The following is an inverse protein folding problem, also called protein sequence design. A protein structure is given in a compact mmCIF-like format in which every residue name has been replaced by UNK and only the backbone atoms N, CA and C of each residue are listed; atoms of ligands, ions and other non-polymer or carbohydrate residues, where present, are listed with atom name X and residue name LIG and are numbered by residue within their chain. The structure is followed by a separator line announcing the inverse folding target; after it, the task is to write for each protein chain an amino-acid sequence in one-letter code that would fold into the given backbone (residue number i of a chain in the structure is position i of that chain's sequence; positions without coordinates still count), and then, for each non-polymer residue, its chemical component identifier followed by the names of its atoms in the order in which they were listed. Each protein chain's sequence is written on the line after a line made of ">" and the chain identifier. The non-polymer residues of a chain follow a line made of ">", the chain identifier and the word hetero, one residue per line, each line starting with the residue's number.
data_IF_929900863834
#
_entry.id   IF_929900863834
#
_cell.length_a   1.000
_cell.length_b   1.000
_cell.length_c   1.000
_cell.angle_alpha   90.00
_cell.angle_beta   90.00
_cell.angle_gamma   90.00
#
_symmetry.space_group_name_H-M   'P 1'
#
loop_
_entity.id
_entity.type
_entity.pdbx_description
1 polymer ?
#
# COMPACT_ATOMS: atom_id res chain seq x y z
N UNK A 1 17.86 -51.13 2.02
CA UNK A 1 16.61 -50.48 2.00
C UNK A 1 15.29 -51.38 1.30
N UNK A 2 14.97 -51.55 2.10
CA UNK A 2 13.61 -52.63 0.80
C UNK A 2 12.11 -51.58 1.13
N UNK A 3 11.96 -51.24 -0.45
CA UNK A 3 10.41 -50.47 -0.55
C UNK A 3 9.91 -51.11 -0.73
N UNK A 4 8.81 -50.98 0.52
CA UNK A 4 7.63 -51.73 0.61
C UNK A 4 6.67 -51.30 -0.68
N UNK A 5 6.43 -51.62 -2.21
CA UNK A 5 5.66 -51.58 -3.17
C UNK A 5 4.63 -52.08 -3.04
N UNK A 6 3.14 -50.99 -2.77
CA UNK A 6 2.06 -51.70 -2.63
C UNK A 6 1.73 -51.83 -3.79
N UNK A 7 0.61 -52.59 -3.77
CA UNK A 7 0.38 -53.11 -5.55
C UNK A 7 -1.55 -52.16 -5.39
N UNK A 8 -1.85 -51.56 -6.50
CA UNK A 8 -2.26 -50.91 -7.09
C UNK A 8 -4.09 -51.75 -6.74
N UNK A 9 -4.86 -50.96 -5.47
CA UNK A 9 -6.16 -51.40 -5.59
C UNK A 9 -6.96 -51.28 -6.79
N UNK A 10 -7.17 -50.76 -7.60
CA UNK A 10 -7.83 -50.77 -8.69
C UNK A 10 -8.31 -52.10 -8.91
N UNK A 11 -9.57 -52.63 -8.96
CA UNK A 11 -10.10 -53.76 -9.52
C UNK A 11 -9.74 -54.46 -11.21
N UNK A 12 -8.32 -55.58 -10.95
CA UNK A 12 -8.05 -56.57 -12.39
C UNK A 12 -6.84 -55.56 -12.72
N UNK A 13 -6.02 -54.55 -12.35
CA UNK A 13 -4.99 -53.44 -12.43
C UNK A 13 -3.99 -54.29 -11.11
N UNK A 14 -2.95 -54.67 -12.16
CA UNK A 14 -1.48 -55.23 -11.53
C UNK A 14 -0.63 -54.27 -11.47
N UNK A 15 -0.50 -52.97 -11.94
CA UNK A 15 0.05 -52.06 -11.39
C UNK A 15 0.81 -51.66 -10.26
N UNK A 16 1.71 -51.45 -10.10
CA UNK A 16 2.32 -50.86 -8.13
C UNK A 16 1.57 -49.35 -8.04
N UNK A 17 1.14 -49.55 -6.93
CA UNK A 17 0.95 -48.16 -6.58
C UNK A 17 1.40 -46.73 -6.67
N UNK A 18 1.25 -45.29 -7.12
CA UNK A 18 2.43 -44.45 -6.74
C UNK A 18 2.42 -44.29 -5.40
N UNK A 19 4.05 -44.14 -5.39
CA UNK A 19 4.79 -43.07 -4.25
C UNK A 19 4.91 -41.98 -4.69
N UNK A 20 4.73 -41.04 -3.61
CA UNK A 20 5.53 -39.56 -3.79
C UNK A 20 5.63 -39.37 -2.27
N UNK A 21 6.93 -38.52 -2.53
CA UNK A 21 7.28 -37.60 -1.15
C UNK A 21 6.97 -36.51 -0.75
N UNK A 22 5.56 -36.29 -0.28
CA UNK A 22 4.85 -35.31 0.49
C UNK A 22 5.97 -34.53 0.85
N UNK A 23 6.47 -33.12 0.38
CA UNK A 23 7.36 -32.57 1.30
C UNK A 23 6.51 -31.61 1.75
N UNK A 24 5.71 -31.75 3.26
CA UNK A 24 5.34 -31.47 4.09
C UNK A 24 5.63 -29.82 4.74
N UNK A 25 5.05 -29.05 4.56
CA UNK A 25 5.30 -27.17 5.13
C UNK A 25 5.88 -27.92 6.47
N UNK A 26 7.20 -27.44 7.01
CA UNK A 26 7.56 -28.25 8.45
C UNK A 26 6.81 -26.83 9.11
N UNK A 27 6.00 -27.15 10.05
CA UNK A 27 5.82 -26.44 11.41
C UNK A 27 7.34 -26.11 12.21
N UNK A 28 7.80 -27.14 12.15
CA UNK A 28 9.70 -27.05 12.94
C UNK A 28 10.33 -28.14 11.81
N UNK A 29 11.67 -27.24 11.72
CA UNK A 29 12.62 -27.39 10.71
C UNK A 29 13.21 -29.15 10.80
N UNK A 30 13.34 -29.76 11.54
CA UNK A 30 13.53 -30.94 11.54
C UNK A 30 12.79 -32.18 11.85
N UNK A 31 11.05 -31.91 10.65
CA UNK A 31 10.27 -33.50 10.65
C UNK A 31 11.21 -34.23 9.85
N UNK A 32 10.98 -35.46 9.78
CA UNK A 32 11.17 -36.44 9.08
C UNK A 32 10.56 -36.54 7.83
N UNK A 33 10.63 -36.22 6.77
CA UNK A 33 9.81 -36.07 4.89
C UNK A 33 8.76 -37.81 5.36
N UNK A 34 7.63 -37.36 5.83
CA UNK A 34 6.25 -38.69 5.88
C UNK A 34 6.20 -38.97 3.95
N UNK A 35 6.90 -40.41 3.76
CA UNK A 35 6.16 -40.74 2.51
C UNK A 35 4.70 -41.58 2.32
N UNK A 36 3.99 -40.63 2.34
CA UNK A 36 2.61 -41.44 1.66
C UNK A 36 2.49 -41.92 0.80
N UNK A 37 2.53 -43.72 1.00
CA UNK A 37 2.16 -44.21 -0.36
C UNK A 37 0.77 -44.20 -0.69
N UNK A 38 0.33 -43.75 -1.68
CA UNK A 38 -0.85 -43.79 -2.49
C UNK A 38 -1.79 -45.65 -3.00
N UNK A 39 -3.29 -44.87 -2.67
CA UNK A 39 -4.04 -46.49 -3.05
C UNK A 39 -3.72 -47.25 -4.23
N UNK A 40 -3.81 -46.44 -5.01
CA UNK A 40 -3.80 -46.65 -6.41
C UNK A 40 -2.72 -46.08 -7.44
N UNK A 41 -2.40 -46.71 -8.29
CA UNK A 41 -1.13 -46.54 -9.65
C UNK A 41 -1.45 -45.08 -10.25
N UNK A 42 -0.50 -44.98 -10.99
CA UNK A 42 -0.54 -43.23 -11.96
C UNK A 42 -1.81 -43.36 -12.60
N UNK A 43 -2.09 -44.90 -13.07
CA UNK A 43 -3.36 -44.49 -14.10
C UNK A 43 -4.91 -44.49 -13.64
N UNK A 44 -5.00 -44.65 -12.35
CA UNK A 44 -5.92 -44.99 -11.64
C UNK A 44 -6.09 -43.88 -10.15
N UNK A 45 -5.28 -42.95 -10.45
CA UNK A 45 -5.28 -41.90 -9.28
C UNK A 45 -5.59 -40.46 -9.56
N UNK A 46 -6.28 -40.12 -8.97
CA UNK A 46 -6.77 -38.59 -9.42
C UNK A 46 -5.69 -37.37 -10.06
N UNK A 47 -5.76 -37.42 -10.90
CA UNK A 47 -4.79 -36.22 -11.64
C UNK A 47 -4.25 -35.03 -10.25
N UNK A 48 -4.90 -34.57 -10.26
CA UNK A 48 -4.88 -33.63 -9.24
C UNK A 48 -3.78 -33.75 -8.11
N UNK A 49 -3.72 -35.66 -8.06
CA UNK A 49 -2.37 -35.36 -7.57
C UNK A 49 -1.27 -35.13 -7.74
N UNK A 50 -0.87 -34.46 -9.00
CA UNK A 50 0.39 -33.67 -9.13
C UNK A 50 0.53 -32.43 -8.88
N UNK A 51 -0.80 -31.92 -8.26
CA UNK A 51 -0.58 -30.28 -7.51
C UNK A 51 0.14 -30.39 -6.64
N UNK A 52 0.16 -29.31 -5.85
CA UNK A 52 0.88 -29.34 -4.37
C UNK A 52 -0.34 -30.14 -3.06
N UNK A 53 -1.20 -30.00 -2.87
CA UNK A 53 -2.22 -31.09 -2.75
C UNK A 53 -2.65 -32.19 -3.60
N UNK A 54 -1.90 -33.24 -2.44
CA UNK A 54 -1.84 -34.49 -3.56
C UNK A 54 -3.68 -34.86 -2.96
N UNK A 55 -4.36 -35.50 -4.29
CA UNK A 55 -5.66 -36.03 -3.98
C UNK A 55 -5.06 -37.98 -4.07
N UNK A 56 -5.31 -38.61 -2.94
CA UNK A 56 -5.66 -40.06 -2.71
C UNK A 56 -6.90 -41.19 -3.45
N UNK A 57 -7.82 -40.04 -3.47
CA UNK A 57 -8.90 -40.95 -4.54
C UNK A 57 -8.68 -41.51 -5.78
N UNK A 58 -9.24 -42.30 -5.89
CA UNK A 58 -9.66 -42.90 -7.74
C UNK A 58 -10.76 -42.50 -8.41
N UNK A 59 -10.45 -42.29 -9.51
CA UNK A 59 -10.84 -41.43 -10.71
C UNK A 59 -11.81 -43.03 -11.35
N UNK A 60 -12.88 -42.55 -12.74
CA UNK A 60 -13.84 -43.00 -12.72
C UNK A 60 -12.63 -43.57 -14.26
N UNK A 61 -12.48 -44.95 -14.83
CA UNK A 61 -11.98 -44.96 -16.12
C UNK A 61 -11.98 -43.67 -17.40
N UNK A 62 -13.33 -42.92 -16.97
CA UNK A 62 -13.30 -42.28 -18.76
C UNK A 62 -12.84 -40.64 -18.04
N UNK A 63 -12.65 -40.56 -16.67
CA UNK A 63 -12.14 -39.48 -16.25
C UNK A 63 -10.55 -39.24 -16.12
N UNK A 64 -10.37 -38.02 -15.76
CA UNK A 64 -9.03 -37.90 -15.22
C UNK A 64 -8.87 -37.44 -13.85
N UNK A 65 -9.79 -37.29 -13.44
CA UNK A 65 -10.14 -36.87 -11.86
C UNK A 65 -11.26 -37.71 -11.20
N UNK A 66 -11.36 -37.84 -9.72
CA UNK A 66 -12.07 -38.43 -8.78
C UNK A 66 -13.17 -37.46 -8.56
N UNK A 67 -14.66 -37.81 -8.07
CA UNK A 67 -16.00 -37.41 -7.89
C UNK A 67 -15.89 -35.84 -7.30
N UNK A 68 -14.95 -35.89 -5.84
CA UNK A 68 -14.46 -34.60 -5.26
C UNK A 68 -14.27 -33.70 -6.17
N UNK A 69 -13.21 -33.99 -7.52
CA UNK A 69 -12.08 -32.99 -8.04
C UNK A 69 -12.86 -33.18 -9.25
N UNK A 70 -14.49 -33.22 -9.42
CA UNK A 70 -15.12 -33.06 -10.62
C UNK A 70 -15.71 -31.68 -10.28
N UNK A 71 -16.24 -31.09 -9.66
CA UNK A 71 -16.37 -29.63 -8.78
C UNK A 71 -15.53 -28.70 -9.11
N UNK A 72 -15.76 -27.63 -9.38
CA UNK A 72 -15.63 -26.16 -9.97
C UNK A 72 -15.11 -25.79 -8.22
N UNK A 73 -13.71 -25.29 -8.28
CA UNK A 73 -12.82 -24.79 -6.92
C UNK A 73 -13.59 -23.44 -6.38
N UNK A 74 -14.27 -23.14 -7.12
CA UNK A 74 -14.75 -21.69 -6.70
C UNK A 74 -15.85 -21.65 -5.54
N UNK A 75 -15.86 -21.43 -4.41
CA UNK A 75 -16.07 -21.59 -2.83
C UNK A 75 -17.93 -21.23 -3.31
N UNK A 76 -18.61 -22.15 -2.71
CA UNK A 76 -20.07 -22.34 -2.92
C UNK A 76 -20.30 -22.55 -4.35
N UNK A 77 -19.64 -22.54 -5.06
CA UNK A 77 -19.98 -23.30 -6.76
C UNK A 77 -20.37 -24.86 -6.70
N UNK A 78 -21.50 -25.59 -6.70
CA UNK A 78 -21.44 -26.99 -6.57
C UNK A 78 -21.77 -27.13 -8.60
N UNK A 79 -21.22 -26.33 -9.18
CA UNK A 79 -21.20 -26.79 -10.61
C UNK A 79 -19.91 -27.77 -11.00
N UNK A 80 -20.29 -28.41 -12.05
CA UNK A 80 -19.17 -29.83 -12.35
C UNK A 80 -18.45 -28.55 -12.90
N UNK A 81 -16.81 -28.85 -13.03
CA UNK A 81 -15.76 -28.67 -14.27
C UNK A 81 -16.26 -28.96 -15.37
N UNK A 82 -15.80 -27.89 -16.35
CA UNK A 82 -16.22 -28.18 -17.73
C UNK A 82 -15.72 -29.19 -18.32
N UNK A 83 -15.68 -30.16 -19.05
CA UNK A 83 -15.07 -30.93 -19.79
C UNK A 83 -14.31 -30.55 -20.85
N UNK A 84 -13.27 -31.17 -21.05
CA UNK A 84 -12.33 -30.51 -22.71
C UNK A 84 -11.55 -32.15 -22.94
N UNK A 85 -12.03 -32.23 -24.50
CA UNK A 85 -11.49 -33.46 -24.86
C UNK A 85 -9.52 -33.55 -24.49
N UNK A 86 -9.25 -34.93 -24.24
CA UNK A 86 -8.02 -34.72 -24.04
C UNK A 86 -7.16 -34.48 -25.51
N UNK A 87 -6.36 -33.52 -26.13
CA UNK A 87 -6.20 -33.09 -27.40
C UNK A 87 -4.95 -34.00 -27.46
N UNK A 88 -4.53 -34.92 -26.46
CA UNK A 88 -3.33 -36.07 -26.65
C UNK A 88 -3.81 -37.23 -26.79
N UNK A 89 -5.10 -37.58 -26.96
CA UNK A 89 -5.67 -38.59 -27.70
C UNK A 89 -6.40 -38.50 -29.36
N UNK A 90 -5.36 -39.33 -29.92
CA UNK A 90 -5.58 -39.53 -31.03
C UNK A 90 -6.97 -39.85 -31.65
N UNK A 91 -7.91 -39.26 -32.01
CA UNK A 91 -9.34 -40.58 -32.31
C UNK A 91 -9.14 -41.38 -32.79
N UNK A 92 -8.79 -42.81 -32.02
CA UNK A 92 -8.62 -44.14 -32.48
C UNK A 92 -9.92 -45.15 -32.42
N UNK A 93 -10.58 -45.49 -32.79
CA UNK A 93 -11.02 -46.49 -33.24
C UNK A 93 -11.32 -47.16 -31.61
N UNK A 94 -12.82 -46.61 -31.34
CA UNK A 94 -13.71 -47.57 -30.72
C UNK A 94 -12.98 -47.61 -28.89
N UNK A 95 -11.98 -46.50 -28.66
CA UNK A 95 -12.12 -46.26 -27.52
C UNK A 95 -13.01 -45.13 -26.86
N UNK A 96 -13.49 -44.82 -25.75
CA UNK A 96 -13.93 -43.80 -25.43
C UNK A 96 -13.36 -42.53 -24.77
N UNK A 97 -13.64 -41.65 -25.60
CA UNK A 97 -12.79 -40.28 -25.15
C UNK A 97 -12.34 -40.03 -24.29
N UNK A 98 -11.20 -39.71 -24.11
CA UNK A 98 -11.05 -39.54 -22.24
C UNK A 98 -11.17 -37.79 -21.94
N UNK A 99 -11.56 -37.34 -20.94
CA UNK A 99 -12.34 -36.07 -20.65
C UNK A 99 -10.85 -35.72 -19.54
N UNK A 100 -10.46 -34.48 -20.34
CA UNK A 100 -9.75 -33.63 -19.19
C UNK A 100 -10.16 -32.73 -18.46
N UNK A 101 -10.58 -32.25 -17.17
CA UNK A 101 -11.14 -31.18 -16.38
C UNK A 101 -10.65 -30.15 -16.57
N UNK A 102 -11.57 -28.84 -16.83
CA UNK A 102 -11.27 -27.63 -16.37
C UNK A 102 -10.48 -27.58 -15.07
N UNK A 103 -10.19 -26.58 -14.43
CA UNK A 103 -9.93 -25.80 -13.36
C UNK A 103 -11.23 -25.51 -12.54
N UNK A 104 -12.02 -25.04 -13.36
CA UNK A 104 -13.40 -24.22 -12.88
C UNK A 104 -14.42 -24.87 -14.24
N UNK A 105 -15.93 -24.20 -13.44
CA UNK A 105 -16.80 -24.75 -14.44
C UNK A 105 -17.04 -23.42 -15.49
N UNK A 106 -18.27 -23.70 -16.62
CA UNK A 106 -18.34 -23.24 -17.49
C UNK A 106 -18.55 -21.65 -16.94
N UNK A 107 -19.10 -20.97 -16.06
CA UNK A 107 -19.56 -19.98 -15.57
C UNK A 107 -18.46 -19.01 -15.00
N UNK A 108 -16.93 -19.49 -14.48
CA UNK A 108 -16.16 -19.72 -13.81
C UNK A 108 -15.11 -19.66 -14.87
N UNK A 109 -15.16 -19.70 -16.04
CA UNK A 109 -14.66 -19.96 -17.28
C UNK A 109 -13.82 -18.65 -17.38
N UNK A 110 -13.10 -18.19 -17.89
CA UNK A 110 -12.20 -17.14 -18.46
C UNK A 110 -13.03 -16.44 -20.25
N UNK A 111 -13.93 -15.49 -20.01
CA UNK A 111 -14.51 -15.27 -21.31
C UNK A 111 -13.76 -15.13 -22.37
N UNK A 112 -12.36 -15.20 -22.56
CA UNK A 112 -11.22 -14.57 -23.90
C UNK A 112 -11.18 -16.53 -24.71
N UNK A 113 -11.56 -16.53 -25.78
CA UNK A 113 -11.05 -17.40 -25.95
C UNK A 113 -11.46 -18.65 -25.59
N UNK A 114 -10.18 -19.26 -26.18
CA UNK A 114 -9.61 -20.69 -25.21
C UNK A 114 -9.47 -20.55 -24.51
N UNK A 115 -9.13 -19.85 -23.40
CA UNK A 115 -8.65 -19.58 -21.89
C UNK A 115 -9.06 -20.20 -20.98
N UNK A 116 -7.95 -21.13 -20.66
CA UNK A 116 -8.94 -21.97 -19.29
C UNK A 116 -9.01 -22.07 -18.08
N UNK A 117 -8.32 -20.70 -18.14
CA UNK A 117 -7.95 -20.48 -16.33
C UNK A 117 -9.61 -19.21 -16.20
N UNK A 118 -9.61 -19.81 -14.52
CA UNK A 118 -10.87 -19.08 -13.91
C UNK A 118 -10.63 -17.33 -14.23
N UNK A 119 -12.14 -17.39 -13.80
CA UNK A 119 -11.83 -15.56 -13.85
C UNK A 119 -11.77 -15.22 -12.04
N UNK A 120 -10.99 -13.57 -11.88
CA UNK A 120 -10.76 -13.48 -10.73
C UNK A 120 -11.88 -13.03 -9.95
N UNK A 121 -13.28 -12.53 -10.35
CA UNK A 121 -14.33 -12.71 -9.32
C UNK A 121 -15.34 -13.03 -10.29
N UNK A 122 -16.52 -13.45 -9.62
CA UNK A 122 -17.58 -13.43 -10.39
C UNK A 122 -17.92 -12.04 -11.07
N UNK A 123 -17.49 -10.82 -10.84
CA UNK A 123 -17.84 -9.45 -11.09
C UNK A 123 -17.12 -9.16 -12.81
N UNK A 124 -16.03 -9.86 -12.62
CA UNK A 124 -15.08 -10.12 -13.80
C UNK A 124 -15.32 -11.11 -15.05
N UNK A 125 -15.26 -11.26 -16.36
CA UNK A 125 -15.57 -11.81 -17.15
C UNK A 125 -14.17 -12.35 -17.39
N UNK A 126 -13.07 -12.22 -16.98
CA UNK A 126 -11.70 -12.73 -17.55
C UNK A 126 -10.58 -13.12 -16.12
N UNK A 127 -9.80 -13.40 -16.57
CA UNK A 127 -8.81 -13.61 -15.65
C UNK A 127 -8.14 -12.96 -15.43
N UNK A 128 -6.81 -13.19 -14.59
CA UNK A 128 -6.16 -12.15 -13.79
C UNK A 128 -5.19 -12.21 -15.52
N UNK A 129 -4.47 -12.95 -16.18
CA UNK A 129 -3.85 -12.63 -17.43
C UNK A 129 -4.27 -11.57 -18.37
N UNK A 130 -5.96 -12.14 -18.53
CA UNK A 130 -6.71 -11.15 -19.20
C UNK A 130 -7.16 -10.08 -18.90
N UNK A 131 -7.23 -9.91 -17.47
CA UNK A 131 -7.55 -8.00 -17.01
C UNK A 131 -6.18 -7.39 -16.81
N UNK A 132 -6.79 -6.20 -17.00
CA UNK A 132 -5.62 -4.87 -17.11
C UNK A 132 -5.27 -5.06 -15.26
N UNK A 133 -4.01 -5.08 -15.73
CA UNK A 133 -2.45 -4.87 -14.54
C UNK A 133 -3.04 -3.77 -13.26
N UNK A 134 -3.30 -2.56 -13.97
CA UNK A 134 -4.04 -1.53 -13.38
C UNK A 134 -4.60 -2.13 -12.07
N UNK A 135 -4.37 -1.30 -10.65
CA UNK A 135 -4.91 -1.66 -9.33
C UNK A 135 -6.67 -1.33 -9.58
N UNK A 136 -7.57 -2.26 -9.41
CA UNK A 136 -9.06 -1.75 -9.23
C UNK A 136 -9.29 -1.73 -10.88
N UNK A 137 -8.75 -2.22 -11.95
CA UNK A 137 -9.24 -2.29 -13.50
C UNK A 137 -9.63 -3.39 -13.57
N UNK A 138 -10.93 -3.71 -14.49
CA UNK A 138 -11.47 -5.14 -14.92
C UNK A 138 -11.54 -5.00 -16.24
N UNK A 139 -11.27 -4.08 -16.67
CA UNK A 139 -11.25 -3.77 -18.36
C UNK A 139 -10.26 -5.33 -18.93
N UNK A 140 -10.68 -5.58 -20.01
CA UNK A 140 -9.80 -6.57 -20.63
C UNK A 140 -8.76 -6.16 -21.34
N UNK A 141 -7.26 -6.74 -21.11
CA UNK A 141 -6.20 -6.67 -21.76
C UNK A 141 -6.72 -6.65 -23.36
N UNK A 142 -5.79 -5.75 -24.00
CA UNK A 142 -6.12 -5.66 -25.46
C UNK A 142 -3.78 -6.24 -26.34
N UNK A 143 -4.55 -7.34 -27.14
CA UNK A 143 -3.62 -8.00 -27.68
C UNK A 143 -3.34 -8.63 -26.90
N UNK A 144 -1.40 -8.44 -27.60
CA UNK A 144 -0.76 -8.91 -26.25
C UNK A 144 0.56 -7.90 -25.04
N UNK A 145 -0.88 -6.98 -24.83
CA UNK A 145 -0.55 -5.90 -23.75
C UNK A 145 -0.56 -6.43 -22.16
N UNK A 146 -0.35 -5.85 -21.61
CA UNK A 146 -0.50 -5.99 -20.19
C UNK A 146 -1.68 -5.20 -19.57
N UNK A 147 -2.16 -4.33 -20.67
CA UNK A 147 -2.89 -3.54 -20.24
C UNK A 147 -4.38 -3.18 -21.21
N UNK A 148 -5.61 -3.01 -20.37
CA UNK A 148 -6.59 -2.23 -21.34
C UNK A 148 -6.50 -0.68 -22.24
N UNK A 149 -6.99 -0.67 -23.16
CA UNK A 149 -7.52 0.50 -23.61
C UNK A 149 -6.73 2.20 -23.24
N UNK A 150 -7.68 2.22 -21.85
CA UNK A 150 -7.43 3.31 -21.05
C UNK A 150 -6.71 3.37 -20.44
N UNK A 151 -5.15 2.30 -20.06
CA UNK A 151 -4.30 2.54 -19.58
C UNK A 151 -3.05 2.17 -20.34
N UNK A 152 -3.44 1.91 -21.53
CA UNK A 152 -2.25 2.11 -22.54
C UNK A 152 -1.57 3.27 -23.12
N UNK A 153 -0.29 3.38 -23.30
CA UNK A 153 0.57 4.28 -23.13
C UNK A 153 0.35 4.77 -25.06
N UNK A 154 -0.37 6.32 -24.90
CA UNK A 154 -0.24 6.94 -26.25
C UNK A 154 0.46 6.61 -27.39
N UNK A 155 1.68 6.41 -26.41
CA UNK A 155 2.96 6.63 -27.01
C UNK A 155 3.30 5.06 -28.16
N UNK A 156 3.56 5.56 -29.72
CA UNK A 156 3.11 4.09 -30.68
C UNK A 156 4.30 3.42 -30.50
N UNK A 157 4.12 1.79 -30.28
CA UNK A 157 4.60 0.89 -29.81
C UNK A 157 5.26 0.37 -28.26
N UNK A 158 4.75 1.21 -27.29
CA UNK A 158 4.92 1.71 -26.14
C UNK A 158 3.57 0.51 -25.39
N UNK A 159 4.22 -0.59 -24.56
CA UNK A 159 3.37 -1.52 -23.52
C UNK A 159 3.35 -1.25 -22.35
N UNK A 160 3.81 -0.57 -21.74
CA UNK A 160 3.86 0.23 -20.35
C UNK A 160 2.30 1.13 -20.00
N UNK A 161 2.15 0.59 -18.50
CA UNK A 161 0.91 0.73 -17.72
C UNK A 161 0.91 2.00 -17.96
N UNK A 162 -0.58 3.25 -18.14
CA UNK A 162 -0.18 4.34 -17.59
C UNK A 162 -0.88 4.88 -16.19
N UNK A 163 -0.74 5.38 -15.02
CA UNK A 163 -1.24 5.47 -13.69
C UNK A 163 -2.69 6.44 -14.14
N UNK A 164 -3.93 5.98 -14.00
CA UNK A 164 -5.00 6.77 -13.46
C UNK A 164 -5.22 7.54 -14.84
N UNK A 165 -5.00 9.04 -14.75
CA UNK A 165 -6.06 9.88 -15.82
C UNK A 165 -4.81 10.36 -17.22
N UNK A 166 -3.58 9.73 -16.70
CA UNK A 166 -2.65 10.09 -17.63
C UNK A 166 -2.53 9.68 -19.13
N UNK A 167 -1.54 9.99 -20.04
CA UNK A 167 -1.98 9.68 -21.35
C UNK A 167 -0.34 8.64 -22.00
N UNK A 168 0.92 8.85 -20.84
CA UNK A 168 1.68 8.36 -20.91
C UNK A 168 2.38 7.82 -19.84
N UNK A 169 2.79 6.79 -20.54
CA UNK A 169 3.64 5.80 -19.00
C UNK A 169 4.67 6.88 -18.09
N UNK A 170 5.80 6.55 -17.38
CA UNK A 170 6.41 7.56 -16.54
C UNK A 170 7.70 7.47 -17.24
N UNK A 171 7.88 6.37 -18.05
CA UNK A 171 9.08 6.90 -19.17
C UNK A 171 9.10 7.57 -20.22
N UNK A 172 7.82 8.21 -21.26
CA UNK A 172 7.44 8.56 -21.97
C UNK A 172 7.22 10.27 -21.54
N UNK A 173 6.78 10.37 -19.65
CA UNK A 173 6.76 11.50 -19.36
C UNK A 173 7.63 12.38 -19.07
N UNK A 174 9.08 11.94 -19.40
CA UNK A 174 10.76 12.33 -18.95
C UNK A 174 10.60 13.08 -19.68
N UNK A 175 11.61 14.28 -19.44
CA UNK A 175 12.50 15.87 -20.32
C UNK A 175 13.34 14.49 -21.05
N UNK A 176 13.08 14.74 -22.57
CA UNK A 176 14.02 14.12 -23.59
C UNK A 176 15.61 14.63 -23.66
N UNK A 177 16.11 15.63 -22.28
CA UNK A 177 17.00 15.86 -22.81
C UNK A 177 18.03 14.63 -21.73
N UNK A 178 19.30 14.22 -22.33
CA UNK A 178 19.88 13.43 -21.36
C UNK A 178 20.04 13.88 -19.90
N UNK A 179 20.25 12.80 -18.93
CA UNK A 179 20.24 13.48 -17.69
C UNK A 179 19.17 14.17 -17.24
N UNK A 180 18.45 14.52 -18.08
CA UNK A 180 17.15 15.39 -16.63
C UNK A 180 16.26 14.23 -16.68
N UNK A 181 16.18 13.77 -15.62
CA UNK A 181 15.08 13.36 -14.65
C UNK A 181 13.67 13.78 -14.47
N UNK A 182 13.55 14.94 -14.83
CA UNK A 182 12.52 15.88 -14.97
C UNK A 182 10.91 15.78 -15.84
N UNK A 183 10.15 15.75 -15.19
CA UNK A 183 8.70 15.54 -16.00
C UNK A 183 8.33 16.29 -17.48
N UNK A 184 8.35 16.56 -18.44
CA UNK A 184 7.69 17.16 -19.27
C UNK A 184 6.57 17.45 -18.95
N UNK A 185 6.36 19.37 -19.63
CA UNK A 185 5.42 20.27 -19.47
C UNK A 185 4.05 19.97 -20.51
N UNK A 186 2.98 19.96 -19.87
CA UNK A 186 1.67 19.99 -20.53
C UNK A 186 1.20 20.75 -21.39
N UNK A 187 1.14 21.09 -22.76
CA UNK A 187 0.87 22.43 -23.40
C UNK A 187 -0.46 21.97 -23.65
N UNK A 188 -1.76 22.82 -23.30
CA UNK A 188 -2.90 23.07 -23.80
C UNK A 188 -3.12 23.20 -25.28
N UNK A 189 -1.97 23.91 -26.05
CA UNK A 189 -2.07 23.95 -27.37
C UNK A 189 -2.44 22.64 -28.27
N UNK A 190 -1.01 22.18 -27.80
CA UNK A 190 -1.14 21.12 -28.49
C UNK A 190 -1.84 19.71 -28.07
N UNK A 191 -2.60 20.08 -26.93
CA UNK A 191 -2.94 18.83 -26.46
C UNK A 191 -2.17 17.37 -26.29
N UNK A 192 -0.61 17.60 -26.03
CA UNK A 192 0.49 17.30 -25.90
C UNK A 192 1.32 17.24 -24.95
N UNK A 193 2.54 16.35 -23.76
CA UNK A 193 3.43 16.98 -23.24
C UNK A 193 4.39 17.21 -24.44
N UNK A 194 5.14 18.52 -24.05
CA UNK A 194 6.21 19.18 -24.50
C UNK A 194 7.63 18.11 -24.29
N UNK A 195 8.10 18.06 -25.91
CA UNK A 195 9.46 17.17 -25.41
C UNK A 195 10.75 17.54 -24.00
N UNK A 196 10.43 18.99 -23.44
CA UNK A 196 11.23 19.50 -22.87
C UNK A 196 10.67 19.48 -21.40
N UNK A 197 11.22 19.70 -20.13
CA UNK A 197 10.66 20.13 -19.00
C UNK A 197 10.93 22.01 -19.16
N UNK A 198 10.49 22.29 -18.62
CA UNK A 198 10.32 24.07 -18.34
C UNK A 198 11.45 24.46 -18.05
N UNK A 199 13.04 23.76 -17.67
CA UNK A 199 13.94 24.42 -17.75
C UNK A 199 14.85 24.35 -19.39
N UNK A 200 14.22 23.17 -19.75
CA UNK A 200 15.11 22.71 -20.89
C UNK A 200 13.60 23.28 -22.24
N UNK A 201 12.84 23.70 -21.73
CA UNK A 201 11.95 24.25 -23.49
C UNK A 201 12.81 25.66 -23.56
N UNK A 202 12.65 25.63 -24.78
CA UNK A 202 13.42 26.74 -25.46
C UNK A 202 12.72 27.81 -25.65
N UNK A 203 13.11 29.16 -24.60
CA UNK A 203 12.25 30.19 -24.30
C UNK A 203 11.44 30.08 -25.84
N UNK A 204 9.74 30.30 -26.48
CA UNK A 204 9.65 30.94 -27.10
C UNK A 204 10.07 32.22 -27.82
N UNK A 205 10.82 31.91 -29.11
CA UNK A 205 11.28 33.00 -29.87
C UNK A 205 10.83 34.45 -29.48
N UNK A 206 11.34 35.30 -28.77
CA UNK A 206 10.18 36.08 -27.84
C UNK A 206 9.48 36.56 -29.10
N UNK A 207 7.87 36.29 -29.37
CA UNK A 207 7.33 37.52 -29.97
C UNK A 207 7.58 39.08 -30.01
N UNK A 208 8.09 39.53 -30.56
CA UNK A 208 8.29 41.08 -30.43
C UNK A 208 7.30 41.79 -30.93
N UNK A 209 6.42 41.87 -29.27
CA UNK A 209 5.40 42.35 -29.43
C UNK A 209 5.76 43.94 -29.34
N UNK A 210 4.93 44.48 -30.33
CA UNK A 210 5.22 45.92 -30.42
C UNK A 210 5.59 46.81 -29.27
N UNK A 211 6.27 47.83 -29.21
CA UNK A 211 7.38 48.60 -28.13
C UNK A 211 6.44 49.45 -27.35
N UNK A 212 5.08 49.35 -27.76
CA UNK A 212 3.78 50.71 -27.01
C UNK A 212 3.60 49.88 -26.16
N UNK A 213 3.83 48.39 -25.51
CA UNK A 213 2.90 48.24 -24.56
C UNK A 213 3.67 48.07 -23.46
N UNK A 214 4.97 48.13 -23.39
CA UNK A 214 5.81 48.05 -22.61
C UNK A 214 6.41 49.03 -21.39
N UNK A 215 5.88 50.40 -21.61
CA UNK A 215 5.45 51.12 -21.02
C UNK A 215 5.17 51.64 -19.33
N UNK A 216 3.63 50.57 -19.14
CA UNK A 216 3.17 50.66 -17.49
C UNK A 216 3.50 49.51 -16.75
N UNK A 217 4.53 48.84 -16.78
CA UNK A 217 4.45 47.53 -15.89
C UNK A 217 5.71 47.81 -15.87
N UNK A 218 7.19 48.71 -15.84
CA UNK A 218 8.65 49.14 -15.17
C UNK A 218 8.48 49.23 -14.07
N UNK A 219 7.55 48.97 -12.96
CA UNK A 219 8.12 49.53 -11.34
C UNK A 219 8.54 48.34 -10.65
N UNK A 220 8.54 47.32 -11.26
CA UNK A 220 9.46 46.26 -10.45
C UNK A 220 9.43 44.81 -11.20
N UNK A 221 11.24 44.82 -11.43
CA UNK A 221 11.65 44.07 -11.62
C UNK A 221 13.28 44.82 -12.16
N UNK A 222 13.89 45.44 -10.84
CA UNK A 222 15.26 45.27 -11.58
C UNK A 222 15.92 45.21 -9.94
N UNK A 223 17.12 44.19 -10.04
CA UNK A 223 18.03 43.97 -9.09
C UNK A 223 18.81 44.49 -8.32
N UNK A 224 18.48 45.01 -7.16
CA UNK A 224 19.37 45.96 -6.22
C UNK A 224 19.93 44.57 -5.00
N UNK A 225 20.78 44.52 -5.03
CA UNK A 225 21.75 43.98 -4.03
C UNK A 225 20.72 44.07 -2.89
N UNK A 226 19.88 42.86 -2.26
CA UNK A 226 19.11 42.49 -1.74
C UNK A 226 19.36 43.59 -0.15
N UNK A 227 18.54 44.11 0.02
CA UNK A 227 18.83 45.59 1.70
C UNK A 227 18.89 44.28 2.83
N UNK A 228 19.14 44.10 3.75
CA UNK A 228 19.64 43.20 4.75
C UNK A 228 17.75 43.42 5.36
N UNK A 229 17.16 42.33 5.89
CA UNK A 229 15.77 42.24 5.93
C UNK A 229 14.75 42.14 4.70
N UNK A 230 14.89 40.70 4.10
CA UNK A 230 13.52 40.40 3.27
C UNK A 230 12.74 40.22 3.67
N UNK A 231 11.20 40.87 2.94
CA UNK A 231 9.51 40.56 3.02
C UNK A 231 9.58 39.32 3.39
N UNK A 232 8.50 38.97 4.28
CA UNK A 232 8.22 37.55 4.37
C UNK A 232 7.90 37.16 3.04
N UNK A 233 8.49 35.34 3.03
CA UNK A 233 7.85 35.26 1.88
C UNK A 233 6.39 34.43 1.61
N UNK A 234 5.64 34.55 2.61
CA UNK A 234 4.63 33.77 2.71
C UNK A 234 3.93 35.11 1.66
N UNK A 235 2.68 34.12 1.31
CA UNK A 235 2.18 34.98 0.35
C UNK A 235 0.48 35.71 1.10
N UNK A 236 1.24 37.42 1.27
CA UNK A 236 0.22 38.23 1.75
C UNK A 236 0.56 38.67 2.95
N UNK A 237 1.86 38.48 3.37
CA UNK A 237 2.70 38.95 4.86
C UNK A 237 3.45 39.75 4.36
N UNK A 238 3.19 41.08 5.12
CA UNK A 238 3.90 42.86 4.81
C UNK A 238 5.04 42.19 6.04
N UNK A 239 4.83 41.45 7.06
CA UNK A 239 6.22 41.44 8.17
C UNK A 239 7.47 41.34 7.22
N UNK A 240 8.65 41.86 7.81
CA UNK A 240 9.72 41.45 7.71
C UNK A 240 10.29 40.34 8.62
N UNK A 241 11.11 39.76 7.73
CA UNK A 241 11.64 38.43 7.77
C UNK A 241 13.09 38.32 8.53
N UNK A 242 13.40 37.70 9.57
CA UNK A 242 14.57 37.62 10.06
C UNK A 242 15.40 37.78 8.98
N UNK A 243 16.92 38.07 9.77
CA UNK A 243 18.09 38.27 8.44
C UNK A 243 18.34 36.76 8.41
N UNK A 244 18.43 35.56 9.61
CA UNK A 244 18.89 34.34 9.12
C UNK A 244 17.52 33.53 8.58
N UNK A 245 16.17 33.76 8.31
CA UNK A 245 15.56 33.29 8.02
C UNK A 245 14.71 34.08 6.57
N UNK A 246 13.84 32.52 6.04
CA UNK A 246 12.73 33.89 5.18
C UNK A 246 11.32 34.12 5.29
N UNK A 247 10.87 33.63 6.40
CA UNK A 247 9.80 34.04 7.05
C UNK A 247 9.80 34.86 8.23
N UNK A 248 8.71 35.12 8.39
CA UNK A 248 8.83 36.28 10.03
C UNK A 248 8.29 35.72 11.16
N UNK A 249 8.64 36.12 12.38
CA UNK A 249 8.81 35.44 13.61
C UNK A 249 7.03 34.49 13.71
N UNK A 250 5.88 35.01 12.72
CA UNK A 250 4.51 34.76 12.76
C UNK A 250 4.78 33.19 11.78
N UNK A 251 5.27 32.91 10.96
CA UNK A 251 5.22 32.43 10.27
C UNK A 251 6.66 31.29 9.90
N UNK A 252 7.38 31.40 11.13
CA UNK A 252 8.12 30.75 11.58
C UNK A 252 8.06 29.22 12.45
N UNK A 253 8.76 28.53 12.10
CA UNK A 253 8.03 27.26 13.53
C UNK A 253 8.77 27.42 14.62
N UNK A 254 7.90 27.38 15.68
CA UNK A 254 8.65 27.83 16.90
C UNK A 254 9.28 26.99 17.82
N UNK A 255 9.38 25.70 16.94
CA UNK A 255 10.71 25.18 17.01
C UNK A 255 12.18 25.59 17.33
N UNK A 256 13.07 25.74 18.48
CA UNK A 256 14.40 26.27 18.01
C UNK A 256 15.46 25.58 17.08
N UNK A 257 15.45 26.07 16.15
CA UNK A 257 16.64 26.08 15.17
C UNK A 257 15.56 25.68 13.99
N UNK A 258 14.38 25.50 13.67
CA UNK A 258 13.71 25.15 12.63
C UNK A 258 13.48 25.98 11.87
N UNK A 259 13.83 26.31 10.41
CA UNK A 259 13.45 27.15 9.66
C UNK A 259 12.59 26.93 8.53
N UNK A 260 11.35 25.91 9.09
CA UNK A 260 10.50 25.74 8.00
C UNK A 260 9.33 26.59 8.54
N UNK A 261 8.59 26.41 7.44
CA UNK A 261 7.04 27.70 7.26
C UNK A 261 6.17 26.57 8.29
N UNK A 262 5.35 28.02 9.52
CA UNK A 262 3.83 26.97 9.55
C UNK A 262 3.28 26.79 8.71
N UNK A 263 2.29 25.94 8.76
CA UNK A 263 1.23 25.70 7.55
C UNK A 263 0.19 26.98 7.74
N UNK A 264 -0.26 27.50 6.40
CA UNK A 264 -1.36 28.57 6.57
C UNK A 264 -2.68 28.31 7.21
N UNK A 265 -3.29 27.09 7.27
CA UNK A 265 -4.53 26.46 7.36
C UNK A 265 -4.72 26.23 8.88
N UNK A 266 -3.57 26.28 10.03
CA UNK A 266 -3.84 25.67 11.47
C UNK A 266 -3.32 26.88 12.28
N UNK A 267 -4.25 27.20 13.20
CA UNK A 267 -3.82 27.70 14.14
C UNK A 267 -2.17 27.22 15.36
N UNK A 268 -1.98 26.39 14.46
CA UNK A 268 -0.18 25.74 14.92
C UNK A 268 0.80 26.52 14.72
N UNK A 269 1.67 26.62 16.38
CA UNK A 269 2.95 26.76 16.27
C UNK A 269 4.13 26.13 15.85
N UNK A 270 3.79 24.99 15.13
CA UNK A 270 4.83 24.02 14.68
C UNK A 270 4.44 24.18 13.10
N UNK A 271 6.05 23.73 12.13
CA UNK A 271 5.57 23.47 10.90
C UNK A 271 5.34 22.05 10.93
N UNK A 272 4.85 21.19 9.53
CA UNK A 272 4.38 19.94 9.56
C UNK A 272 5.50 18.61 10.16
N UNK A 273 6.50 19.00 10.04
CA UNK A 273 7.25 18.31 10.61
C UNK A 273 7.54 18.67 11.95
N UNK A 274 7.04 19.35 12.86
CA UNK A 274 6.87 19.26 14.24
C UNK A 274 5.87 19.81 15.20
N UNK A 275 4.86 19.38 13.85
CA UNK A 275 3.60 19.12 14.36
C UNK A 275 2.83 17.57 14.50
N UNK A 276 2.10 16.99 15.70
CA UNK A 276 1.96 15.89 15.92
C UNK A 276 1.05 15.07 14.35
N UNK A 277 1.10 14.25 14.08
CA UNK A 277 0.41 13.92 12.97
C UNK A 277 -0.77 12.97 13.14
N UNK A 278 -1.24 13.30 14.00
CA UNK A 278 -2.43 13.00 14.56
C UNK A 278 -3.73 14.26 14.18
N UNK A 279 -4.84 13.68 13.23
CA UNK A 279 -5.73 14.91 13.40
C UNK A 279 -6.10 15.31 14.32
N UNK A 280 -6.14 16.64 14.41
CA UNK A 280 -6.34 18.12 14.75
C UNK A 280 -5.43 18.41 15.96
N UNK A 281 -4.44 17.55 15.97
CA UNK A 281 -3.35 17.57 16.94
C UNK A 281 -2.28 18.66 16.91
N UNK A 282 -2.35 19.82 17.42
CA UNK A 282 -1.57 21.05 17.50
C UNK A 282 -0.31 20.48 18.26
N UNK A 283 -0.12 19.67 18.67
CA UNK A 283 0.83 19.36 19.96
C UNK A 283 2.45 19.69 19.34
N UNK A 284 3.52 19.85 19.60
CA UNK A 284 4.88 19.73 19.12
C UNK A 284 5.44 18.10 19.06
N UNK A 285 5.99 17.88 18.05
CA UNK A 285 6.71 16.83 18.47
C UNK A 285 7.97 16.91 18.02
N UNK A 286 9.47 16.17 18.51
CA UNK A 286 10.61 16.46 18.90
C UNK A 286 11.34 15.66 17.43
N UNK A 287 12.14 16.30 17.28
CA UNK A 287 12.95 15.52 15.92
C UNK A 287 13.17 14.92 15.17
N UNK A 288 12.71 13.28 15.95
CA UNK A 288 13.12 12.34 15.50
C UNK A 288 11.43 11.55 15.69
N UNK A 289 10.45 12.29 16.37
CA UNK A 289 9.13 11.41 16.57
C UNK A 289 8.04 12.19 15.25
N UNK A 290 7.04 11.11 14.96
CA UNK A 290 5.75 11.71 13.71
C UNK A 290 4.84 12.05 15.19
N UNK A 291 4.55 11.53 16.49
CA UNK A 291 3.36 11.98 17.39
C UNK A 291 4.00 12.36 18.20
N UNK A 292 2.90 13.19 19.21
CA UNK A 292 3.28 14.05 20.01
C UNK A 292 3.70 12.97 21.62
N UNK A 293 3.69 13.25 22.11
CA UNK A 293 3.70 12.02 23.92
C UNK A 293 2.53 11.85 24.03
N UNK A 294 1.09 12.35 23.58
CA UNK A 294 0.21 11.47 23.89
C UNK A 294 -0.33 10.33 22.79
N UNK A 295 0.17 10.69 21.91
CA UNK A 295 0.06 9.52 20.69
C UNK A 295 1.08 8.80 20.19
N UNK A 296 2.27 9.14 21.25
CA UNK A 296 3.44 7.59 20.70
C UNK A 296 2.90 6.49 21.47
N UNK A 297 2.83 5.53 21.24
CA UNK A 297 3.38 3.96 22.03
C UNK A 297 3.89 4.49 23.22
N UNK A 298 3.83 3.89 24.19
CA UNK A 298 4.71 4.34 25.88
C UNK A 298 5.40 3.20 25.88
N UNK A 299 5.48 2.27 25.05
CA UNK A 299 6.47 0.82 25.16
C UNK A 299 7.29 1.45 24.17
N UNK A 300 8.99 1.45 25.38
CA UNK A 300 10.09 1.58 24.65
C UNK A 300 10.59 1.20 23.43
N UNK A 301 11.08 2.11 22.65
CA UNK A 301 11.34 1.90 20.74
C UNK A 301 10.11 1.46 20.42
N UNK A 302 8.76 1.60 20.70
CA UNK A 302 7.56 1.45 19.62
C UNK A 302 7.38 2.80 19.25
N UNK A 303 7.23 3.57 17.92
CA UNK A 303 7.24 5.14 17.53
C UNK A 303 5.82 4.82 16.56
N UNK A 304 5.23 3.45 17.02
CA UNK A 304 3.99 3.54 16.23
C UNK A 304 2.87 4.49 16.92
N UNK A 305 1.65 4.77 16.24
CA UNK A 305 0.70 5.58 16.90
C UNK A 305 0.06 5.09 18.29
N UNK A 306 -0.61 5.50 19.40
CA UNK A 306 -1.31 4.96 20.35
C UNK A 306 -2.58 5.15 19.90
N UNK A 307 -4.05 3.72 19.78
CA UNK A 307 -4.95 3.80 19.42
C UNK A 307 -6.10 4.13 20.61
N UNK A 308 -5.89 4.78 21.70
CA UNK A 308 -6.55 5.42 22.91
C UNK A 308 -5.69 6.19 23.59
N UNK A 309 -5.84 7.30 24.06
CA UNK A 309 -4.94 8.49 25.64
C UNK A 309 -5.27 7.92 26.83
N UNK A 310 -6.09 6.72 26.87
CA UNK A 310 -5.93 5.97 28.16
C UNK A 310 -4.71 5.07 28.65
N UNK A 311 -4.85 4.37 27.14
CA UNK A 311 -3.69 3.53 27.70
C UNK A 311 -2.05 3.26 26.87
N UNK A 312 -2.45 4.45 26.37
CA UNK A 312 -1.33 5.00 25.19
C UNK A 312 -0.30 3.69 24.99
N UNK A 313 -1.08 2.43 23.90
CA UNK A 313 -0.77 1.20 23.36
C UNK A 313 -1.09 1.35 21.94
N UNK A 314 0.10 1.16 20.81
CA UNK A 314 -0.52 1.06 19.20
C UNK A 314 -0.82 -0.23 19.56
N UNK A 315 -1.99 -0.62 18.56
CA UNK A 315 -3.08 -1.86 18.03
C UNK A 315 -1.89 -2.84 18.31
N UNK A 316 -0.84 -3.25 18.18
CA UNK A 316 -0.22 -4.54 17.99
C UNK A 316 0.09 -4.80 19.74
N UNK A 317 0.45 -3.76 20.53
CA UNK A 317 0.92 -3.83 21.90
C UNK A 317 -0.43 -4.16 22.58
N UNK A 318 -1.46 -3.28 22.34
CA UNK A 318 -2.83 -3.48 23.04
C UNK A 318 -2.98 -4.34 22.60
N UNK A 319 -3.35 -5.67 21.90
CA UNK A 319 -3.75 -7.04 21.32
C UNK A 319 -2.61 -7.97 22.05
N UNK A 320 -1.53 -7.99 22.09
CA UNK A 320 -0.68 -8.52 23.22
C UNK A 320 -0.94 -8.51 24.42
N UNK A 321 -1.69 -7.28 25.00
CA UNK A 321 -2.02 -7.51 26.19
C UNK A 321 -3.08 -7.84 26.23
N UNK A 322 -4.50 -7.93 25.50
CA UNK A 322 -5.51 -8.67 25.79
C UNK A 322 -5.36 -10.13 25.21
N UNK A 323 -4.33 -10.53 24.30
CA UNK A 323 -4.11 -11.72 24.19
C UNK A 323 -3.22 -12.58 24.98
N UNK A 324 -2.77 -12.09 25.82
CA UNK A 324 -1.77 -12.66 27.61
C UNK A 324 -0.97 -13.08 26.42
N UNK A 325 0.01 -13.35 25.48
CA UNK A 325 0.99 -13.70 25.64
C UNK A 325 2.04 -13.15 26.50
N UNK A 326 2.39 -14.14 27.71
CA UNK A 326 3.27 -13.85 28.78
C UNK A 326 4.22 -13.65 28.42
N UNK A 327 5.05 -12.72 27.46
CA UNK A 327 6.39 -12.14 27.33
C UNK A 327 6.47 -10.93 27.76
N UNK A 328 6.29 -10.02 28.70
CA UNK A 328 7.05 -9.03 29.60
C UNK A 328 5.81 -8.26 30.57
N UNK A 329 5.90 -8.82 31.31
CA UNK A 329 5.33 -8.10 32.37
C UNK A 329 5.59 -6.50 32.54
N UNK A 330 4.51 -5.23 32.28
CA UNK A 330 4.76 -4.07 32.01
C UNK A 330 4.94 -3.61 33.50
N UNK A 331 6.26 -3.00 33.72
CA UNK A 331 7.21 -2.07 34.64
C UNK A 331 6.60 -1.02 34.84
N UNK A 332 5.29 -0.69 35.29
CA UNK A 332 4.27 0.21 35.70
C UNK A 332 5.44 1.18 37.03
N UNK A 333 6.11 2.00 35.99
CA UNK A 333 6.92 3.14 36.64
C UNK A 333 6.04 3.92 37.41
N UNK A 334 5.89 3.60 38.70
CA UNK A 334 5.73 4.17 40.31
C UNK A 334 6.09 5.57 39.53
N UNK A 335 5.21 6.93 39.33
CA UNK A 335 5.27 8.00 39.33
C UNK A 335 6.02 8.38 40.85
N UNK A 336 7.37 8.52 41.17
CA UNK A 336 8.19 8.94 42.10
C UNK A 336 7.99 10.46 41.94
N UNK A 337 7.21 10.81 42.68
CA UNK A 337 7.04 12.76 43.32
C UNK A 337 8.15 12.93 43.87
N UNK A 338 8.95 13.35 43.37
CA UNK A 338 10.07 13.88 43.69
C UNK A 338 9.46 15.14 45.15
N UNK A 339 9.42 15.08 45.91
CA UNK A 339 9.45 16.19 47.08
C UNK A 339 10.18 16.21 47.43
N UNK A 340 11.43 17.65 46.85
CA UNK A 340 12.33 18.48 47.55
C UNK A 340 12.12 18.78 48.93
N UNK A 341 12.72 18.10 49.36
CA UNK A 341 12.25 18.76 51.19
C UNK A 341 14.00 19.39 50.93
N UNK A 342 13.70 21.15 51.69
CA UNK A 342 15.22 22.00 51.80
C UNK A 342 14.63 22.26 53.20
N UNK A 343 14.97 21.99 54.21
CA UNK A 343 15.20 22.73 55.33
C UNK A 343 16.77 23.07 55.42
N UNK A 344 16.78 24.20 55.67
CA UNK A 344 16.44 25.14 56.72
C UNK A 344 17.64 26.47 56.70
N UNK A 345 16.79 27.46 57.32
CA UNK A 345 17.51 28.46 57.58
C UNK A 345 17.99 29.72 56.90
N UNK A 346 17.52 31.04 56.48
CA UNK A 346 16.79 31.67 58.28
C UNK A 346 16.51 33.16 57.66
N UNK A 347 16.05 34.19 58.77
CA UNK A 347 15.20 35.30 58.65
C UNK A 347 13.86 35.86 58.18
N UNK A 348 12.99 36.19 58.97
CA UNK A 348 12.41 37.21 59.51
C UNK A 348 12.36 38.88 58.47
N UNK A 349 10.69 38.74 58.33
CA UNK A 349 9.91 39.54 58.80
C UNK A 349 8.40 39.63 57.76
N UNK A 350 7.06 39.74 58.91
CA UNK A 350 6.54 40.40 58.95
C UNK A 350 6.00 41.82 57.78
N UNK A 351 3.93 40.99 57.72
CA UNK A 351 3.01 41.88 57.49
C UNK A 351 2.02 41.76 57.24
N UNK A 352 1.05 41.34 57.58
CA UNK A 352 -0.34 42.33 57.50
C UNK A 352 -0.99 41.29 56.16
N UNK A 353 -2.33 40.62 56.97
CA UNK A 353 -4.02 40.73 56.56
C UNK A 353 -4.19 41.13 55.12
N UNK A 354 -5.10 40.27 54.47
CA UNK A 354 -6.37 40.65 53.95
C UNK A 354 -7.18 39.63 53.80
N UNK A 355 -8.62 39.60 54.49
CA UNK A 355 -9.45 38.61 54.53
C UNK A 355 -10.17 39.05 52.88
N UNK A 356 -10.44 37.87 51.99
CA UNK A 356 -11.36 38.13 50.71
C UNK A 356 -12.44 37.20 50.60
N UNK A 357 -13.93 37.20 51.29
CA UNK A 357 -15.16 36.96 50.60
C UNK A 357 -14.89 36.15 49.60
N UNK A 358 -15.64 34.87 49.75
CA UNK A 358 -16.48 34.47 48.57
C UNK A 358 -18.05 35.09 48.77
N UNK A 359 -18.24 36.02 47.35
CA UNK A 359 -19.51 36.00 47.16
C UNK A 359 -20.21 35.06 46.00
N UNK A 360 -21.37 34.78 45.86
CA UNK A 360 -22.24 33.78 44.86
C UNK A 360 -22.80 34.75 43.80
N UNK A 361 -22.44 34.05 42.75
CA UNK A 361 -22.85 35.01 40.94
C UNK A 361 -24.78 34.74 41.15
N UNK A 362 -24.97 35.94 40.27
CA UNK A 362 -25.97 35.84 39.56
C UNK A 362 -26.50 35.13 38.56
N UNK A 363 -27.64 34.63 38.81
CA UNK A 363 -28.47 34.09 37.98
C UNK A 363 -29.27 35.17 36.57
N UNK A 364 -28.74 35.42 35.76
CA UNK A 364 -29.60 35.81 34.22
C UNK A 364 -30.39 35.45 33.91
N UNK A 365 -31.79 35.71 34.02
CA UNK A 365 -33.16 35.39 33.05
C UNK A 365 -33.01 36.92 32.56
N UNK A 366 -33.52 36.28 30.96
CA UNK A 366 -34.47 36.61 29.84
C UNK A 366 -34.40 35.73 28.73
#
# INVERSE_FOLDING_TARGET
>A
MAYNLSFCRYPRCSSYAATKTVKSIPADRNSPERLTSARFCPQHCCSAFYGPETCLNHHDPYDSVCDLHTYCSVLGCSLPRYPIPDPRQRPGLGMPETVIRAETCIRHKCHTGDCRKARISSKSPHCKDHTCRADSCRNPVIGNSSCCLTHKCRMAGCLSLVERDKQYCSSHMKCSRVDCGRTRLWSSVRGDYDPYCHIHTPEPPSVHLPAQLQNENRGRTLHTSIPRGTICRDRNCDFRASEDRPYCGHHTCMDPGCAYPRPWTLEGKYCPMHTCREPACLAHVGSKSIYCEYHVCSLPKCNAIAVSSETQLCLDHLNDFYNGTPTARPLVRARSRSRRRTRSQSRTRELQSRDVIWGPRPVFDI
#
